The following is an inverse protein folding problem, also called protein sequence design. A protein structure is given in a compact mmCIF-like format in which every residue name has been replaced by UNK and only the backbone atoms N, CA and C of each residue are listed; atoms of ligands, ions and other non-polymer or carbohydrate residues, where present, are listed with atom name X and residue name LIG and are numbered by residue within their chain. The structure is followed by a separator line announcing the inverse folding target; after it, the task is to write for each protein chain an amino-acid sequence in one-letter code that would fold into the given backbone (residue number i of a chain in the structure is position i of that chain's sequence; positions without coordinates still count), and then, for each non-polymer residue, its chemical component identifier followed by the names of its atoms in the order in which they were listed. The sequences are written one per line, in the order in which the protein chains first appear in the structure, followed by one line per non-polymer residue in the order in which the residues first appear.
data_IF_295390357300
#
_entry.id   IF_295390357300
#
_cell.length_a   1.000
_cell.length_b   1.000
_cell.length_c   1.000
_cell.angle_alpha   90.00
_cell.angle_beta   90.00
_cell.angle_gamma   90.00
#
_symmetry.space_group_name_H-M   'P 1'
#
loop_
_entity.id
_entity.type
_entity.pdbx_description
1 polymer ?
#
# COMPACT_ATOMS: atom_id res chain seq x y z
N UNK A 1 -8.26 -35.35 -3.74
CA UNK A 1 -7.83 -35.50 -4.92
C UNK A 1 -6.70 -34.10 -4.98
N UNK A 2 -5.59 -34.02 -4.72
CA UNK A 2 -4.97 -32.74 -4.47
C UNK A 2 -4.64 -32.67 -6.05
N UNK A 3 -5.25 -31.01 -6.52
CA UNK A 3 -5.14 -30.50 -7.49
C UNK A 3 -3.78 -30.23 -7.77
N UNK A 4 -2.80 -30.40 -8.37
CA UNK A 4 -1.32 -29.62 -8.21
C UNK A 4 -1.49 -29.13 -9.37
N UNK A 5 -1.34 -27.40 -8.32
CA UNK A 5 -1.45 -26.33 -10.01
C UNK A 5 -0.37 -26.20 -10.13
N UNK A 6 0.38 -26.73 -11.46
CA UNK A 6 1.52 -26.36 -12.08
C UNK A 6 1.62 -24.93 -12.78
N UNK A 7 2.87 -24.51 -12.20
CA UNK A 7 3.46 -23.27 -13.16
C UNK A 7 3.43 -22.96 -13.94
N UNK A 8 3.21 -22.05 -14.97
CA UNK A 8 3.78 -22.26 -16.69
C UNK A 8 5.67 -22.62 -16.49
N UNK A 9 6.24 -22.33 -15.40
CA UNK A 9 7.56 -22.76 -15.89
C UNK A 9 7.86 -24.06 -15.45
N UNK A 10 7.12 -24.90 -14.41
CA UNK A 10 6.99 -26.30 -13.96
C UNK A 10 6.55 -27.14 -15.63
N UNK A 11 5.33 -26.43 -16.13
CA UNK A 11 4.91 -27.03 -17.59
C UNK A 11 5.70 -26.71 -18.37
N UNK A 12 6.33 -25.87 -18.84
CA UNK A 12 7.67 -25.62 -19.90
C UNK A 12 8.61 -26.63 -19.27
N UNK A 13 9.30 -26.81 -18.42
CA UNK A 13 10.32 -27.58 -18.25
C UNK A 13 9.88 -29.07 -18.34
N UNK A 14 8.95 -29.35 -17.83
CA UNK A 14 8.51 -30.83 -18.46
C UNK A 14 8.51 -31.64 -19.73
N UNK A 15 7.76 -30.26 -20.59
CA UNK A 15 8.25 -30.39 -22.30
C UNK A 15 9.35 -30.49 -22.52
N UNK A 16 10.33 -29.58 -21.65
CA UNK A 16 11.82 -29.80 -22.56
C UNK A 16 12.83 -30.56 -22.49
N UNK A 17 12.24 -31.67 -21.67
CA UNK A 17 12.82 -33.13 -21.39
C UNK A 17 12.26 -34.03 -22.27
N UNK A 18 11.14 -33.59 -23.20
CA UNK A 18 10.60 -34.46 -23.96
C UNK A 18 11.33 -34.84 -25.33
N UNK A 19 11.85 -35.80 -25.31
CA UNK A 19 12.65 -36.53 -26.64
C UNK A 19 11.81 -35.77 -28.07
N UNK A 20 10.75 -35.84 -27.48
CA UNK A 20 9.63 -35.33 -29.02
C UNK A 20 9.93 -33.87 -29.43
N UNK A 21 10.01 -32.90 -28.50
CA UNK A 21 9.69 -31.55 -28.03
C UNK A 21 10.99 -30.99 -28.61
N UNK A 22 10.96 -29.94 -29.45
CA UNK A 22 11.95 -29.39 -29.87
C UNK A 22 12.65 -28.39 -29.25
N UNK A 23 11.63 -27.37 -28.65
CA UNK A 23 11.31 -26.23 -27.74
C UNK A 23 10.10 -26.17 -27.31
N UNK A 24 10.17 -25.70 -25.64
CA UNK A 24 9.39 -25.22 -24.87
C UNK A 24 9.41 -24.06 -25.11
N UNK A 25 8.52 -22.53 -24.78
CA UNK A 25 8.84 -21.55 -24.32
C UNK A 25 7.22 -20.84 -24.22
N UNK A 26 7.20 -19.57 -23.04
CA UNK A 26 6.05 -19.39 -23.26
C UNK A 26 4.89 -18.52 -23.79
N UNK A 27 4.03 -18.67 -23.99
CA UNK A 27 3.55 -18.24 -24.60
C UNK A 27 3.35 -16.78 -24.88
N UNK A 28 4.23 -15.63 -25.27
CA UNK A 28 4.46 -14.09 -24.95
C UNK A 28 3.30 -13.49 -25.37
N UNK A 29 2.65 -12.55 -25.02
CA UNK A 29 1.96 -11.86 -24.70
C UNK A 29 2.99 -10.00 -25.92
N UNK A 30 2.45 -10.41 -27.15
CA UNK A 30 2.89 -9.27 -27.67
C UNK A 30 1.54 -8.23 -27.79
N UNK A 31 2.35 -6.56 -27.47
CA UNK A 31 1.78 -5.41 -27.90
C UNK A 31 2.21 -4.82 -29.28
N UNK A 32 1.32 -4.08 -29.97
CA UNK A 32 1.94 -3.06 -30.78
C UNK A 32 2.45 -2.05 -30.27
N UNK A 33 3.90 -1.51 -30.79
CA UNK A 33 4.27 -0.72 -30.30
C UNK A 33 4.05 0.64 -30.87
N UNK A 34 3.77 1.42 -30.26
CA UNK A 34 3.54 2.81 -30.78
C UNK A 34 2.10 3.33 -30.44
N UNK A 35 1.33 2.68 -29.00
CA UNK A 35 0.21 3.04 -28.67
C UNK A 35 0.70 4.44 -27.81
N UNK A 36 -0.52 5.79 -27.97
CA UNK A 36 -0.16 6.56 -27.02
C UNK A 36 -0.31 6.09 -25.64
N UNK A 37 0.65 6.76 -24.76
CA UNK A 37 0.69 6.57 -23.34
C UNK A 37 -0.66 6.93 -22.72
N UNK A 38 -1.51 6.19 -22.14
CA UNK A 38 -2.97 6.70 -21.38
C UNK A 38 -2.19 7.31 -20.47
N UNK A 39 -2.26 8.71 -20.18
CA UNK A 39 -1.91 9.83 -19.39
C UNK A 39 -3.60 10.34 -18.93
N UNK A 40 -4.26 10.46 -17.88
CA UNK A 40 -5.51 10.58 -17.76
C UNK A 40 -5.39 12.15 -17.21
N UNK A 41 -6.59 12.71 -18.45
CA UNK A 41 -6.54 14.16 -18.29
C UNK A 41 -6.97 15.10 -16.95
N UNK A 42 -7.30 14.48 -15.86
CA UNK A 42 -7.72 15.12 -14.51
C UNK A 42 -6.56 15.81 -14.03
N UNK A 43 -7.22 17.42 -13.80
CA UNK A 43 -6.34 18.57 -13.45
C UNK A 43 -5.55 18.88 -12.32
N UNK A 44 -5.26 17.91 -11.34
CA UNK A 44 -4.70 17.80 -10.32
C UNK A 44 -3.80 16.95 -10.13
N UNK A 45 -3.58 15.84 -11.55
CA UNK A 45 -2.54 14.82 -11.67
C UNK A 45 -1.14 14.79 -11.38
N UNK A 46 -0.94 16.10 -11.91
CA UNK A 46 0.60 16.57 -11.65
C UNK A 46 0.70 16.57 -10.19
N UNK A 47 0.25 16.48 -8.98
CA UNK A 47 0.24 16.50 -7.39
C UNK A 47 0.01 15.50 -7.00
N UNK A 48 -0.40 14.16 -7.41
CA UNK A 48 -0.87 13.12 -7.25
C UNK A 48 0.58 11.97 -7.45
N UNK A 49 1.69 12.43 -6.20
CA UNK A 49 2.75 12.31 -6.29
C UNK A 49 2.99 10.81 -6.02
N UNK A 50 2.09 9.70 -5.05
CA UNK A 50 2.21 8.68 -4.84
C UNK A 50 1.71 7.51 -6.37
N UNK A 51 1.01 8.60 -7.46
CA UNK A 51 0.89 7.82 -8.36
C UNK A 51 1.77 8.20 -9.41
N UNK A 52 2.38 8.87 -9.52
CA UNK A 52 3.35 9.42 -10.62
C UNK A 52 4.52 10.47 -9.96
N UNK A 53 5.65 9.84 -9.61
CA UNK A 53 6.59 11.25 -8.85
C UNK A 53 7.92 11.36 -9.98
N UNK A 54 7.84 12.50 -10.38
CA UNK A 54 8.65 13.43 -11.13
C UNK A 54 9.57 14.05 -10.26
N UNK A 55 9.59 14.08 -9.05
CA UNK A 55 10.31 15.04 -8.12
C UNK A 55 9.56 16.55 -7.43
N UNK A 56 8.08 16.38 -7.78
CA UNK A 56 6.95 17.32 -7.24
C UNK A 56 6.83 17.62 -6.06
N UNK A 57 6.74 18.91 -5.26
CA UNK A 57 6.23 18.81 -3.96
C UNK A 57 5.22 18.26 -3.48
N UNK A 58 5.66 17.21 -2.33
CA UNK A 58 4.68 17.48 -1.66
C UNK A 58 3.62 17.95 -0.44
N UNK A 59 2.91 18.21 0.01
CA UNK A 59 2.36 18.72 1.51
C UNK A 59 2.24 17.57 2.39
N UNK A 60 2.75 17.83 3.18
CA UNK A 60 2.47 16.91 4.44
C UNK A 60 1.94 17.70 5.78
N UNK A 61 1.91 17.06 6.41
CA UNK A 61 1.69 17.22 8.21
C UNK A 61 3.01 18.35 8.67
N UNK A 62 3.89 17.66 8.36
CA UNK A 62 5.22 18.38 8.84
C UNK A 62 6.07 18.81 7.46
N UNK A 63 5.16 19.69 6.89
CA UNK A 63 5.81 20.36 5.85
C UNK A 63 5.96 19.59 4.33
N UNK A 64 6.12 20.65 3.52
CA UNK A 64 6.81 20.21 1.72
C UNK A 64 7.94 19.23 2.23
N UNK A 65 8.19 18.37 0.94
CA UNK A 65 8.52 17.38 0.88
C UNK A 65 8.93 17.35 -0.73
N UNK A 66 10.30 17.37 -0.87
CA UNK A 66 10.10 17.39 -2.32
C UNK A 66 10.81 15.58 -2.88
N UNK A 67 9.76 15.67 -3.69
CA UNK A 67 9.81 13.83 -3.85
C UNK A 67 11.41 13.29 -4.90
N UNK A 68 11.38 12.32 -4.59
CA UNK A 68 12.96 11.67 -5.80
C UNK A 68 11.56 10.89 -6.87
N UNK A 69 12.41 11.32 -8.20
CA UNK A 69 11.65 10.54 -8.95
C UNK A 69 11.14 9.12 -9.15
N UNK A 70 10.24 8.62 -9.33
CA UNK A 70 10.13 7.31 -9.42
C UNK A 70 10.01 6.75 -8.12
N UNK A 71 9.86 7.08 -7.28
CA UNK A 71 9.69 6.44 -5.85
C UNK A 71 7.78 7.11 -5.72
N UNK A 72 7.31 6.06 -6.38
CA UNK A 72 5.39 6.29 -6.80
C UNK A 72 5.25 4.62 -7.22
N UNK A 73 3.88 4.40 -7.11
CA UNK A 73 3.02 3.00 -7.44
C UNK A 73 3.32 2.49 -8.62
N UNK A 74 3.97 2.98 -9.82
CA UNK A 74 4.08 3.18 -10.86
C UNK A 74 2.14 3.06 -11.87
N UNK A 75 1.55 4.10 -11.68
CA UNK A 75 0.80 3.56 -12.22
C UNK A 75 0.17 4.04 -13.64
N UNK A 76 1.07 4.69 -14.14
CA UNK A 76 0.85 5.32 -15.67
C UNK A 76 1.43 3.90 -16.62
N UNK A 77 2.34 3.45 -16.06
CA UNK A 77 2.79 1.86 -16.85
C UNK A 77 1.30 0.98 -16.44
N UNK A 78 0.66 0.99 -15.12
CA UNK A 78 0.14 0.45 -14.48
C UNK A 78 -1.59 0.18 -15.74
N UNK A 79 -2.08 1.77 -15.72
CA UNK A 79 -2.96 1.89 -16.61
C UNK A 79 -2.89 1.70 -17.85
N UNK A 80 -1.82 1.67 -18.55
CA UNK A 80 -1.64 0.76 -19.91
C UNK A 80 -2.17 -1.20 -20.13
N UNK A 81 -1.85 -1.71 -18.82
CA UNK A 81 -2.52 -2.75 -18.66
C UNK A 81 -3.86 -3.01 -17.99
N UNK A 82 -3.91 -2.23 -16.89
CA UNK A 82 -5.53 -2.17 -16.62
C UNK A 82 -6.31 -0.65 -16.35
N UNK A 83 -6.90 -0.19 -16.14
CA UNK A 83 -7.81 0.66 -15.53
C UNK A 83 -9.08 0.49 -14.33
N UNK A 84 -9.03 -1.05 -14.48
CA UNK A 84 -10.13 -1.16 -13.15
C UNK A 84 -11.45 -1.93 -14.09
N UNK A 85 -12.80 -2.32 -12.86
CA UNK A 85 -13.85 -2.55 -13.68
C UNK A 85 -14.87 -2.08 -12.40
N UNK A 86 -16.14 -1.81 -12.91
CA UNK A 86 -17.14 -1.87 -12.06
C UNK A 86 -17.92 -3.01 -11.17
N UNK A 87 -17.55 -4.55 -11.78
CA UNK A 87 -17.94 -5.32 -11.02
C UNK A 87 -17.25 -5.61 -9.99
N UNK A 88 -15.82 -5.22 -9.88
CA UNK A 88 -15.18 -5.43 -8.50
C UNK A 88 -15.94 -3.91 -7.82
N UNK A 89 -16.20 -5.08 -6.36
CA UNK A 89 -16.65 -4.05 -5.19
C UNK A 89 -15.55 -4.24 -4.06
N UNK A 90 -15.26 -2.73 -3.88
CA UNK A 90 -14.17 -2.57 -2.78
C UNK A 90 -14.94 -1.60 -2.05
N UNK A 91 -15.31 -2.72 -0.50
CA UNK A 91 -15.67 -1.75 0.61
C UNK A 91 -14.83 -0.94 1.44
N UNK A 92 -14.84 0.30 1.60
CA UNK A 92 -14.68 1.38 2.55
C UNK A 92 -15.34 1.66 3.80
N UNK A 93 -14.69 0.67 4.76
CA UNK A 93 -14.96 0.90 5.84
C UNK A 93 -14.63 1.97 7.02
N UNK A 94 -15.37 2.86 6.99
CA UNK A 94 -14.82 3.90 7.68
C UNK A 94 -15.67 4.81 8.03
N UNK A 95 -15.36 6.42 7.81
CA UNK A 95 -16.52 7.73 8.51
C UNK A 95 -17.49 7.75 7.13
N UNK A 96 -17.70 7.10 6.39
CA UNK A 96 -18.59 7.13 5.77
C UNK A 96 -17.65 7.69 4.21
N UNK A 97 -18.51 7.73 3.17
CA UNK A 97 -17.96 8.60 2.05
C UNK A 97 -19.42 9.02 1.34
N UNK A 98 -18.56 10.56 0.78
CA UNK A 98 -19.22 11.30 -0.09
C UNK A 98 -19.56 10.89 -1.26
N UNK A 99 -20.65 10.10 -1.37
CA UNK A 99 -21.11 9.54 -2.61
C UNK A 99 -22.31 10.83 -3.46
N UNK A 100 -22.56 12.09 -3.08
CA UNK A 100 -22.28 12.94 -3.66
C UNK A 100 -21.32 13.28 -4.85
N UNK A 101 -19.90 13.29 -4.61
CA UNK A 101 -19.22 13.81 -4.98
C UNK A 101 -19.01 13.86 -6.60
N UNK A 102 -18.69 14.70 -7.50
CA UNK A 102 -18.48 14.52 -8.89
C UNK A 102 -17.67 13.61 -9.28
N UNK A 103 -16.66 13.42 -8.63
CA UNK A 103 -15.39 12.54 -9.15
C UNK A 103 -15.74 11.42 -8.93
N UNK A 104 -16.61 11.12 -7.38
CA UNK A 104 -16.66 9.47 -6.66
C UNK A 104 -17.90 9.24 -7.31
N UNK A 105 -19.21 10.03 -7.65
CA UNK A 105 -20.16 9.47 -7.73
C UNK A 105 -20.58 7.92 -9.15
N UNK A 106 -19.80 8.04 -9.90
CA UNK A 106 -19.60 7.31 -11.06
C UNK A 106 -18.94 5.87 -10.14
N UNK A 107 -18.14 5.79 -9.57
CA UNK A 107 -17.72 4.84 -8.61
C UNK A 107 -18.36 4.40 -7.22
N UNK A 108 -19.42 4.76 -7.06
CA UNK A 108 -20.30 4.04 -6.03
C UNK A 108 -20.70 3.19 -6.26
N UNK A 109 -20.93 1.93 -5.17
CA UNK A 109 -21.50 0.85 -5.40
C UNK A 109 -23.50 1.39 -5.44
N UNK A 110 -23.99 0.73 -6.01
CA UNK A 110 -25.39 0.84 -5.95
C UNK A 110 -26.25 -0.59 -5.85
N UNK A 111 -26.67 -0.66 -4.78
CA UNK A 111 -27.81 -2.17 -4.62
C UNK A 111 -28.87 -1.99 -5.64
N UNK A 112 -28.82 -2.80 -6.28
CA UNK A 112 -29.69 -2.39 -7.14
C UNK A 112 -30.91 -3.20 -7.09
N UNK A 113 -31.21 -4.19 -6.02
CA UNK A 113 -31.99 -4.43 -5.77
C UNK A 113 -33.18 -3.96 -5.25
N UNK A 114 -32.45 -3.10 -3.80
CA UNK A 114 -33.03 -1.69 -2.90
C UNK A 114 -33.39 -0.43 -3.96
N UNK A 115 -32.54 0.16 -4.59
CA UNK A 115 -32.70 1.06 -5.55
C UNK A 115 -34.09 0.42 -6.42
N UNK A 116 -34.50 -0.62 -6.92
CA UNK A 116 -35.37 -1.09 -7.76
C UNK A 116 -36.63 -1.52 -6.82
N UNK A 117 -36.49 -2.11 -5.50
CA UNK A 117 -37.46 -2.54 -4.59
C UNK A 117 -38.41 -1.59 -3.83
N UNK A 118 -39.09 -1.51 -3.20
CA UNK A 118 -39.64 -1.44 -2.37
C UNK A 118 -39.53 -0.49 -1.15
N UNK A 119 -39.62 0.85 -1.60
CA UNK A 119 -39.31 1.43 0.22
C UNK A 119 -39.68 1.37 1.70
N UNK A 120 -38.81 0.71 2.52
CA UNK A 120 -39.02 1.10 3.74
C UNK A 120 -38.86 -0.52 3.90
N UNK A 121 -38.66 -1.58 2.34
CA UNK A 121 -38.58 -3.41 2.76
C UNK A 121 -37.24 -3.20 2.39
N UNK A 122 -36.27 -4.42 2.87
CA UNK A 122 -35.26 -5.58 2.67
C UNK A 122 -35.51 -6.19 1.20
N UNK A 123 -35.16 -5.61 -0.08
CA UNK A 123 -35.56 -6.36 -1.34
C UNK A 123 -34.83 -7.43 -1.24
N UNK A 124 -32.95 -7.66 -0.65
CA UNK A 124 -32.84 -8.60 -1.04
C UNK A 124 -32.05 -9.06 -0.01
N UNK A 125 -33.05 -9.17 1.24
CA UNK A 125 -33.16 -10.04 2.33
C UNK A 125 -31.85 -10.27 2.96
N UNK A 126 -30.64 -9.45 2.75
CA UNK A 126 -29.33 -8.63 3.54
C UNK A 126 -29.83 -8.58 4.78
N UNK A 127 -30.51 -8.11 5.12
CA UNK A 127 -31.08 -7.79 6.79
C UNK A 127 -30.97 -6.19 7.00
N UNK A 128 -30.80 -5.57 5.53
CA UNK A 128 -30.61 -4.04 5.86
C UNK A 128 -31.80 -3.31 5.09
N UNK A 129 -32.36 -2.73 5.36
CA UNK A 129 -33.32 -1.92 4.60
C UNK A 129 -32.91 -1.14 3.63
N UNK A 130 -33.48 -0.66 2.91
CA UNK A 130 -33.55 0.27 1.67
C UNK A 130 -31.67 0.55 1.54
N UNK A 131 -30.56 0.04 1.78
CA UNK A 131 -29.42 0.24 1.83
C UNK A 131 -28.61 0.19 0.37
N UNK A 132 -29.14 1.58 -0.30
CA UNK A 132 -28.74 1.51 -1.94
C UNK A 132 -27.84 1.57 -2.01
N UNK A 133 -26.91 2.64 -1.10
CA UNK A 133 -25.71 2.85 -1.10
C UNK A 133 -24.93 2.46 0.15
N UNK A 134 -25.15 1.42 0.46
CA UNK A 134 -24.20 0.91 1.29
C UNK A 134 -25.00 1.55 2.95
N UNK A 135 -24.33 1.03 4.38
CA UNK A 135 -24.81 1.04 5.63
C UNK A 135 -24.32 1.79 6.31
N UNK A 136 -24.93 2.64 7.44
CA UNK A 136 -23.94 3.27 8.94
C UNK A 136 -24.26 2.43 9.88
N UNK A 137 -23.28 2.07 10.57
CA UNK A 137 -23.62 1.37 11.72
C UNK A 137 -22.95 2.45 12.86
N UNK A 138 -23.20 3.64 12.54
CA UNK A 138 -22.91 4.54 13.65
C UNK A 138 -24.01 4.87 13.70
N UNK A 139 -24.59 5.57 12.98
CA UNK A 139 -25.98 5.83 12.75
C UNK A 139 -27.44 4.24 12.86
N UNK A 140 -26.85 3.28 12.60
CA UNK A 140 -27.91 2.26 12.23
C UNK A 140 -28.93 2.44 11.78
N UNK A 141 -28.29 3.37 10.22
CA UNK A 141 -29.15 3.85 9.04
C UNK A 141 -28.73 2.99 7.81
N UNK A 142 -29.70 3.81 6.61
CA UNK A 142 -29.62 3.48 5.51
C UNK A 142 -28.13 4.68 4.88
N UNK A 143 -27.71 5.28 5.27
CA UNK A 143 -27.07 6.77 5.03
C UNK A 143 -25.56 7.35 5.37
N UNK A 144 -24.87 5.81 4.71
CA UNK A 144 -23.52 6.14 5.37
C UNK A 144 -22.64 7.34 4.61
N UNK A 145 -23.24 8.70 4.61
CA UNK A 145 -22.27 9.47 3.82
C UNK A 145 -21.61 9.96 4.89
N UNK A 146 -20.58 10.18 4.40
CA UNK A 146 -19.11 11.13 5.32
C UNK A 146 -19.79 12.23 5.81
N UNK A 147 -19.41 12.73 6.89
CA UNK A 147 -19.10 14.31 7.55
C UNK A 147 -17.99 14.63 8.13
N UNK A 148 -16.92 13.30 8.37
CA UNK A 148 -15.65 13.59 8.71
C UNK A 148 -14.07 14.05 7.74
N UNK A 149 -14.77 12.96 6.39
CA UNK A 149 -13.84 13.57 5.42
C UNK A 149 -13.32 12.12 5.28
N UNK A 150 -12.49 11.48 6.29
CA UNK A 150 -11.71 10.58 5.94
C UNK A 150 -11.74 9.29 4.92
N UNK A 151 -12.74 8.31 5.20
CA UNK A 151 -13.68 7.52 4.09
C UNK A 151 -13.76 8.43 2.96
N UNK A 152 -14.54 9.61 2.24
CA UNK A 152 -13.99 10.07 0.96
C UNK A 152 -12.75 10.31 0.97
N UNK A 153 -11.19 10.52 1.43
CA UNK A 153 -10.29 11.23 1.22
C UNK A 153 -9.68 9.29 0.86
N UNK A 154 -9.71 7.96 1.22
CA UNK A 154 -9.35 7.06 1.22
C UNK A 154 -10.37 6.63 -0.29
N UNK A 155 -11.55 6.63 -0.05
CA UNK A 155 -12.24 6.64 -1.49
C UNK A 155 -12.07 7.24 -2.63
N UNK A 156 -11.14 8.23 -2.62
CA UNK A 156 -10.80 8.82 -3.94
C UNK A 156 -9.47 8.59 -4.21
N UNK A 157 -8.55 8.10 -3.10
CA UNK A 157 -7.83 7.47 -3.61
C UNK A 157 -7.56 6.15 -4.25
N UNK A 158 -8.41 5.51 -4.01
CA UNK A 158 -9.14 4.39 -4.11
C UNK A 158 -9.20 4.21 -5.49
N UNK A 159 -10.19 5.25 -6.17
CA UNK A 159 -11.07 4.98 -7.51
C UNK A 159 -11.96 6.49 -7.30
N UNK A 160 -11.54 7.43 -7.27
CA UNK A 160 -12.10 8.64 -7.93
C UNK A 160 -11.65 8.19 -9.67
N UNK A 161 -12.98 9.00 -10.24
CA UNK A 161 -12.89 8.47 -11.77
C UNK A 161 -11.93 8.85 -12.55
N UNK A 162 -11.09 8.14 -12.81
CA UNK A 162 -9.95 8.49 -13.84
C UNK A 162 -10.41 9.23 -15.76
N UNK A 163 -9.37 10.07 -16.16
CA UNK A 163 -9.82 10.29 -17.23
C UNK A 163 -11.02 10.96 -17.52
N UNK A 164 -11.94 11.86 -16.65
CA UNK A 164 -13.23 12.36 -16.98
C UNK A 164 -12.73 13.89 -16.74
N UNK A 165 -11.97 14.57 -17.24
CA UNK A 165 -10.91 16.33 -16.55
C UNK A 165 -11.50 17.06 -15.11
N UNK A 166 -12.28 15.93 -14.28
CA UNK A 166 -12.19 16.34 -12.67
C UNK A 166 -11.43 15.85 -11.72
N UNK A 167 -11.11 17.10 -10.72
CA UNK A 167 -10.53 17.04 -9.45
C UNK A 167 -9.10 15.97 -9.83
N UNK A 168 -9.49 15.03 -9.23
CA UNK A 168 -7.89 13.70 -9.11
C UNK A 168 -8.42 12.46 -10.25
N UNK A 169 -7.23 11.36 -9.78
CA UNK A 169 -7.88 9.88 -10.53
C UNK A 169 -7.59 9.18 -9.27
N UNK A 170 -8.03 8.15 -9.28
CA UNK A 170 -7.65 7.09 -8.37
C UNK A 170 -6.92 6.34 -8.78
N UNK A 171 -6.13 5.09 -7.83
CA UNK A 171 -5.68 3.99 -8.67
C UNK A 171 -6.30 3.18 -9.85
N UNK A 172 -7.74 3.25 -9.03
CA UNK A 172 -8.58 2.29 -10.33
C UNK A 172 -9.63 2.96 -10.96
N UNK A 173 -9.55 3.46 -12.24
CA UNK A 173 -10.59 4.40 -12.38
C UNK A 173 -11.86 4.09 -12.88
N UNK A 174 -11.92 2.83 -12.92
CA UNK A 174 -13.51 2.00 -13.01
C UNK A 174 -13.57 1.00 -11.55
N UNK A 175 -14.15 1.52 -10.55
CA UNK A 175 -14.52 0.35 -9.26
C UNK A 175 -16.16 0.49 -8.72
N UNK A 176 -16.44 -0.02 -8.13
CA UNK A 176 -18.02 0.17 -7.03
C UNK A 176 -17.27 0.29 -5.98
N UNK A 177 -17.08 1.36 -5.66
CA UNK A 177 -17.07 1.70 -4.40
C UNK A 177 -18.19 1.61 -3.25
N UNK A 178 -18.34 0.46 -2.12
CA UNK A 178 -19.48 0.36 -0.86
C UNK A 178 -19.13 1.35 0.15
N UNK A 179 -19.62 2.29 0.53
CA UNK A 179 -19.43 3.10 1.56
C UNK A 179 -19.84 2.37 2.73
N UNK A 180 -19.25 2.05 3.89
CA UNK A 180 -19.39 1.28 5.46
C UNK A 180 -18.98 2.37 6.29
N UNK A 181 -19.87 2.90 6.83
CA UNK A 181 -19.92 3.86 8.06
C UNK A 181 -19.65 3.16 9.29
N UNK A 182 -19.00 3.37 10.07
CA UNK A 182 -19.04 3.11 11.56
C UNK A 182 -18.09 3.92 12.85
N UNK A 183 -17.33 4.58 11.79
CA UNK A 183 -16.73 5.82 12.47
C UNK A 183 -17.55 6.85 12.74
N UNK A 184 -17.96 7.61 13.77
CA UNK A 184 -18.89 8.43 13.95
C UNK A 184 -18.51 9.64 13.31
N UNK A 185 -18.80 11.27 13.83
CA UNK A 185 -18.73 12.20 13.45
C UNK A 185 -17.03 13.09 13.69
N UNK A 186 -16.67 12.20 14.98
CA UNK A 186 -15.03 12.29 15.57
C UNK A 186 -14.33 11.23 15.21
N UNK A 187 -14.77 10.70 14.32
CA UNK A 187 -13.47 9.87 13.61
C UNK A 187 -13.49 8.46 14.78
N UNK A 188 -14.16 8.35 15.59
CA UNK A 188 -13.86 7.33 16.62
C UNK A 188 -14.86 6.42 16.16
N UNK A 189 -15.11 4.89 16.66
CA UNK A 189 -15.90 3.82 16.24
C UNK A 189 -15.81 3.07 17.45
N UNK A 190 -16.79 1.95 17.44
CA UNK A 190 -17.21 0.70 18.54
C UNK A 190 -16.26 -0.70 17.99
N UNK A 191 -15.83 -1.43 18.35
CA UNK A 191 -15.39 -2.94 18.24
C UNK A 191 -16.81 -3.57 17.00
N UNK A 192 -18.12 -3.01 18.06
CA UNK A 192 -19.16 -4.36 17.19
C UNK A 192 -19.45 -3.03 15.96
N UNK A 193 -19.35 -2.34 16.32
CA UNK A 193 -19.49 -1.54 14.31
C UNK A 193 -18.96 -1.86 13.71
N UNK A 194 -17.35 -1.92 14.01
CA UNK A 194 -16.18 -2.75 12.97
C UNK A 194 -16.97 -4.14 12.78
N UNK A 195 -17.26 -5.22 13.83
CA UNK A 195 -17.92 -5.90 13.24
C UNK A 195 -19.08 -5.95 12.70
N UNK A 196 -19.98 -5.42 12.54
CA UNK A 196 -21.36 -5.35 11.92
C UNK A 196 -21.04 -4.67 10.42
N UNK A 197 -19.96 -4.18 10.43
CA UNK A 197 -19.38 -3.40 8.73
C UNK A 197 -18.71 -4.54 7.98
N UNK A 198 -18.14 -5.51 8.78
CA UNK A 198 -17.30 -6.06 8.01
C UNK A 198 -17.94 -7.74 7.55
N UNK A 199 -18.84 -8.26 8.42
CA UNK A 199 -19.86 -9.14 8.29
C UNK A 199 -21.35 -8.19 7.07
N UNK A 200 -21.59 -7.16 7.37
CA UNK A 200 -22.30 -6.04 6.17
C UNK A 200 -21.73 -6.81 4.83
N UNK A 201 -20.32 -6.17 5.03
CA UNK A 201 -19.30 -6.28 3.21
C UNK A 201 -19.09 -7.89 2.94
N UNK A 202 -19.05 -8.55 3.98
CA UNK A 202 -19.19 -10.14 3.77
C UNK A 202 -20.50 -10.80 3.05
N UNK A 203 -21.30 -10.10 3.57
CA UNK A 203 -22.97 -10.74 2.77
C UNK A 203 -23.09 -9.16 1.77
N UNK A 204 -22.62 -8.60 1.10
CA UNK A 204 -22.68 -7.51 -0.12
C UNK A 204 -21.82 -8.73 -0.90
N UNK A 205 -21.03 -9.67 -0.57
CA UNK A 205 -19.88 -10.69 -0.96
C UNK A 205 -18.56 -9.24 -1.69
N UNK A 206 -18.58 -8.23 -1.46
CA UNK A 206 -16.91 -7.61 -1.82
C UNK A 206 -16.10 -8.43 -1.82
N UNK A 207 -15.11 -7.81 -3.05
CA UNK A 207 -13.43 -8.62 -3.28
C UNK A 207 -12.85 -7.77 -2.32
N UNK A 208 -12.86 -6.78 -1.60
CA UNK A 208 -11.31 -6.51 -1.27
C UNK A 208 -12.47 -5.52 0.33
N UNK A 209 -12.11 -5.39 1.21
CA UNK A 209 -12.19 -4.59 2.07
C UNK A 209 -11.28 -3.37 2.47
N UNK A 210 -11.40 -2.34 2.53
CA UNK A 210 -10.65 -1.28 2.65
C UNK A 210 -10.56 -0.80 3.93
N UNK A 211 -9.60 -0.81 5.26
CA UNK A 211 -9.55 -0.63 6.44
C UNK A 211 -8.47 0.04 6.53
N UNK A 212 -8.45 1.81 6.89
CA UNK A 212 -7.83 2.46 7.32
C UNK A 212 -8.29 2.85 8.53
N UNK A 213 -8.26 2.75 9.87
CA UNK A 213 -8.72 2.45 10.87
C UNK A 213 -7.44 1.31 11.59
N UNK A 214 -7.58 1.31 12.95
CA UNK A 214 -6.63 0.63 13.79
C UNK A 214 -7.22 1.14 15.34
N UNK A 215 -6.62 0.13 16.34
CA UNK A 215 -6.23 0.42 17.68
C UNK A 215 -7.11 -0.45 18.71
N UNK A 216 -7.26 -0.13 19.59
CA UNK A 216 -7.86 -0.98 20.72
C UNK A 216 -6.93 -2.06 21.20
N UNK A 217 -7.31 -3.20 22.11
CA UNK A 217 -7.24 -4.05 22.54
C UNK A 217 -7.39 -5.75 21.27
N UNK A 218 -6.59 -6.40 21.78
CA UNK A 218 -7.17 -7.70 20.70
C UNK A 218 -8.73 -8.48 21.27
N UNK A 219 -8.91 -8.71 20.11
CA UNK A 219 -10.97 -9.29 20.41
C UNK A 219 -10.91 -10.49 19.18
N UNK A 220 -11.34 -11.56 19.45
CA UNK A 220 -11.06 -12.43 19.28
C UNK A 220 -12.56 -12.18 18.06
N UNK A 221 -13.94 -11.76 18.84
CA UNK A 221 -14.88 -11.26 17.70
C UNK A 221 -14.51 -10.57 16.48
N UNK A 222 -13.67 -10.43 16.26
CA UNK A 222 -13.21 -9.64 15.55
C UNK A 222 -12.24 -9.92 14.40
N UNK A 223 -11.49 -10.82 15.32
CA UNK A 223 -10.36 -11.62 14.27
C UNK A 223 -11.93 -12.72 13.54
N UNK A 224 -12.60 -13.75 14.50
CA UNK A 224 -13.52 -14.20 13.75
C UNK A 224 -14.16 -13.80 12.44
N UNK A 225 -14.42 -12.61 12.60
CA UNK A 225 -15.69 -11.97 11.22
C UNK A 225 -14.26 -11.96 10.24
N UNK A 226 -13.15 -11.51 10.90
CA UNK A 226 -12.58 -10.85 9.07
C UNK A 226 -11.71 -12.81 9.03
N UNK A 227 -12.08 -14.03 9.60
CA UNK A 227 -11.49 -14.82 9.12
C UNK A 227 -12.88 -15.78 8.25
N UNK A 228 -14.24 -15.11 8.95
CA UNK A 228 -15.82 -15.80 8.09
C UNK A 228 -15.36 -14.82 6.63
N UNK A 229 -14.70 -13.35 6.50
CA UNK A 229 -14.87 -12.80 5.28
C UNK A 229 -14.05 -13.90 4.60
N UNK A 230 -12.39 -14.07 5.29
CA UNK A 230 -11.37 -14.93 4.39
C UNK A 230 -11.95 -16.02 3.83
N UNK A 231 -12.95 -16.83 4.55
CA UNK A 231 -13.64 -17.84 4.25
C UNK A 231 -14.19 -17.88 2.83
N UNK A 232 -14.63 -16.52 2.49
CA UNK A 232 -15.61 -15.69 1.68
C UNK A 232 -14.84 -15.22 0.22
N UNK A 233 -13.57 -15.47 0.23
CA UNK A 233 -12.39 -15.52 -0.31
C UNK A 233 -12.20 -13.76 -0.65
N UNK A 234 -12.35 -12.73 0.37
CA UNK A 234 -12.43 -11.62 0.15
C UNK A 234 -10.90 -10.95 0.84
N UNK A 235 -10.02 -10.00 0.02
CA UNK A 235 -9.12 -9.28 0.75
C UNK A 235 -9.02 -8.75 1.90
N UNK A 236 -8.55 -8.51 2.90
CA UNK A 236 -8.54 -7.23 4.34
C UNK A 236 -7.45 -6.71 4.01
N UNK A 237 -7.70 -5.50 3.55
CA UNK A 237 -6.09 -4.04 3.78
C UNK A 237 -6.50 -3.44 4.69
N UNK A 238 -5.48 -3.35 5.55
CA UNK A 238 -5.18 -2.92 6.99
C UNK A 238 -4.54 -1.96 6.98
N UNK A 239 -4.49 -0.86 7.35
CA UNK A 239 -3.59 0.30 7.69
C UNK A 239 -2.49 -0.02 8.71
N UNK A 240 -1.12 0.23 8.94
CA UNK A 240 -0.82 -0.44 9.90
C UNK A 240 -0.38 0.47 11.29
N UNK A 241 -1.31 1.60 11.22
CA UNK A 241 -1.53 2.87 12.36
C UNK A 241 -0.24 3.60 12.74
N UNK A 242 -0.55 4.58 13.20
CA UNK A 242 0.14 5.98 13.49
C UNK A 242 1.38 6.42 14.58
N UNK A 243 1.52 5.36 15.06
CA UNK A 243 2.31 5.50 16.78
C UNK A 243 3.55 5.03 16.61
N UNK A 244 4.13 4.95 15.41
CA UNK A 244 5.65 4.77 15.51
C UNK A 244 6.24 3.23 16.17
N UNK A 245 5.59 2.52 15.93
CA UNK A 245 5.69 1.40 16.68
C UNK A 245 5.80 -0.11 16.17
N UNK A 246 6.67 -1.17 16.67
CA UNK A 246 6.98 -1.78 15.88
C UNK A 246 6.02 -2.94 16.03
N UNK A 247 4.91 -3.58 15.23
CA UNK A 247 4.02 -4.52 15.21
C UNK A 247 4.36 -5.95 15.85
N UNK A 248 5.65 -6.06 15.88
CA UNK A 248 6.19 -7.89 16.26
C UNK A 248 6.26 -7.95 17.22
N UNK A 249 6.57 -6.41 18.17
CA UNK A 249 6.67 -6.27 19.30
C UNK A 249 5.72 -6.16 20.49
N UNK A 250 4.59 -4.96 19.68
CA UNK A 250 3.33 -4.41 19.99
C UNK A 250 2.52 -4.05 19.31
N UNK A 251 1.65 -5.10 19.23
CA UNK A 251 0.65 -6.03 17.91
C UNK A 251 -0.45 -4.54 18.13
N UNK A 252 -1.31 -3.80 17.06
CA UNK A 252 -2.36 -2.91 16.82
C UNK A 252 -3.20 -4.02 15.91
N UNK A 253 -4.42 -3.75 16.34
CA UNK A 253 -5.59 -4.50 15.56
C UNK A 253 -6.39 -3.40 14.66
N UNK A 254 -7.13 -3.82 13.77
CA UNK A 254 -6.55 -5.14 13.00
C UNK A 254 -5.36 -5.54 11.87
N UNK A 255 -4.79 -4.80 12.06
CA UNK A 255 -3.17 -4.97 11.14
C UNK A 255 -2.18 -6.11 11.82
N UNK A 256 -2.55 -6.36 13.01
CA UNK A 256 -1.32 -7.10 13.36
C UNK A 256 -2.14 -8.71 13.42
N UNK A 257 -3.53 -8.93 13.44
CA UNK A 257 -4.25 -10.01 13.04
C UNK A 257 -3.74 -11.44 12.07
N UNK A 258 -3.19 -12.31 12.75
CA UNK A 258 -2.70 -13.71 11.83
C UNK A 258 -4.22 -14.18 11.07
N UNK A 259 -4.42 -13.57 10.50
CA UNK A 259 -5.15 -13.91 9.61
C UNK A 259 -4.97 -13.69 8.05
N UNK A 260 -4.68 -14.93 6.98
CA UNK A 260 -4.28 -15.21 5.56
C UNK A 260 -4.35 -13.89 4.71
N UNK A 261 -5.65 -13.56 4.82
CA UNK A 261 -6.55 -12.72 4.40
C UNK A 261 -6.27 -11.10 4.34
N UNK A 262 -5.21 -11.05 5.35
CA UNK A 262 -4.78 -9.77 5.55
C UNK A 262 -4.01 -8.96 5.01
N UNK A 263 -3.70 -7.55 4.32
CA UNK A 263 -2.43 -7.27 3.74
C UNK A 263 -2.57 -6.06 5.13
N UNK A 264 -1.45 -5.43 5.67
CA UNK A 264 -1.14 -4.78 6.74
C UNK A 264 0.05 -3.61 5.73
N UNK A 265 -0.45 -2.50 6.08
CA UNK A 265 0.17 -1.38 5.20
C UNK A 265 0.82 -0.42 5.70
N UNK A 266 2.24 -0.61 5.65
CA UNK A 266 2.96 1.04 6.21
C UNK A 266 2.99 2.41 5.00
N UNK A 267 3.10 3.01 5.89
CA UNK A 267 3.47 4.73 5.37
C UNK A 267 5.02 5.11 4.68
N UNK A 268 4.57 5.45 3.52
CA UNK A 268 6.16 5.77 2.88
C UNK A 268 6.08 7.55 2.79
N UNK A 269 7.08 8.18 2.64
CA UNK A 269 7.29 9.34 2.20
C UNK A 269 7.46 9.65 0.41
N UNK A 270 7.39 10.66 0.14
CA UNK A 270 8.07 10.72 -1.39
C UNK A 270 9.20 10.17 -1.43
N UNK A 271 10.13 10.00 -0.37
CA UNK A 271 11.88 10.01 -1.01
C UNK A 271 11.80 8.56 -0.63
N UNK A 272 10.56 7.65 -0.47
CA UNK A 272 10.26 6.07 -0.11
C UNK A 272 11.08 5.72 1.37
N UNK A 273 11.12 6.64 2.53
CA UNK A 273 11.30 6.28 3.88
C UNK A 273 10.34 5.87 4.20
N UNK A 274 10.36 5.13 5.36
CA UNK A 274 9.49 4.85 6.12
C UNK A 274 8.76 5.78 7.05
N UNK A 275 7.55 6.31 6.88
CA UNK A 275 7.00 7.94 7.39
C UNK A 275 7.41 8.09 8.72
N UNK A 276 7.45 9.33 9.61
CA UNK A 276 8.16 8.76 11.38
C UNK A 276 6.98 8.58 11.91
N UNK A 277 5.49 8.40 11.74
CA UNK A 277 4.22 8.37 12.43
C UNK A 277 4.13 6.75 12.11
N UNK A 278 4.66 6.14 11.13
CA UNK A 278 3.80 5.08 10.57
C UNK A 278 4.44 4.03 11.77
N UNK A 279 3.95 2.98 12.01
CA UNK A 279 3.73 1.70 12.09
C UNK A 279 4.23 0.84 11.48
N UNK A 280 5.61 -0.27 11.89
CA UNK A 280 6.03 -1.18 10.78
C UNK A 280 6.24 -2.48 11.41
N UNK A 281 6.91 -3.11 11.03
CA UNK A 281 7.07 -4.46 11.54
C UNK A 281 7.48 -5.42 10.92
N UNK A 282 8.65 -6.12 11.01
CA UNK A 282 9.38 -7.19 9.68
C UNK A 282 8.82 -8.99 9.42
N UNK A 283 7.66 -8.86 10.26
CA UNK A 283 7.20 -9.86 10.24
C UNK A 283 5.71 -9.83 10.03
N UNK A 284 4.63 -8.56 10.35
CA UNK A 284 3.50 -8.17 11.07
C UNK A 284 2.86 -7.29 9.55
N UNK A 285 3.59 -6.04 9.27
CA UNK A 285 3.36 -5.59 8.48
C UNK A 285 4.31 -6.04 7.02
N UNK A 286 3.27 -6.02 5.90
CA UNK A 286 3.60 -6.71 4.61
C UNK A 286 3.97 -5.57 3.68
N UNK A 287 4.17 -4.89 3.13
CA UNK A 287 4.27 -3.65 1.98
C UNK A 287 4.12 -2.37 2.47
N UNK A 288 4.55 -1.38 1.98
CA UNK A 288 4.36 -0.22 2.33
C UNK A 288 4.10 0.41 1.13
N UNK A 289 2.93 1.62 1.36
CA UNK A 289 2.74 2.51 0.24
C UNK A 289 2.36 3.84 0.78
N UNK A 290 2.70 4.80 -0.32
CA UNK A 290 2.76 6.66 -0.64
C UNK A 290 1.70 6.92 0.43
N UNK A 291 1.94 7.31 1.49
CA UNK A 291 1.40 7.75 3.24
C UNK A 291 1.42 9.48 4.04
N UNK A 292 2.58 9.86 3.07
CA UNK A 292 2.47 11.05 3.47
C UNK A 292 2.40 12.60 2.13
N UNK A 293 1.88 13.58 2.62
CA UNK A 293 1.23 14.28 1.52
C UNK A 293 0.24 13.76 0.74
N UNK A 294 -0.66 13.40 0.72
CA UNK A 294 -1.65 12.39 -0.28
C UNK A 294 -2.54 13.13 -0.80
N UNK A 295 -2.66 13.61 -1.76
CA UNK A 295 -4.09 14.54 -1.87
C UNK A 295 -5.27 13.64 -2.58
N UNK A 296 -6.32 14.14 -1.61
CA UNK A 296 -7.72 13.34 -2.17
C UNK A 296 -8.73 13.91 -1.65
N UNK A 297 -9.93 13.45 -1.97
CA UNK A 297 -11.53 14.03 -1.86
C UNK A 297 -11.45 14.17 -0.39
N UNK A 298 -12.33 15.51 0.41
CA UNK A 298 -12.59 15.49 1.40
C UNK A 298 -13.93 16.19 1.60
N UNK A 299 -14.90 16.16 2.60
CA UNK A 299 -16.09 17.02 2.28
C UNK A 299 -15.80 18.18 1.95
N UNK A 300 -14.38 19.01 2.32
CA UNK A 300 -14.10 20.24 2.09
C UNK A 300 -13.54 20.50 0.92
N UNK A 301 -13.78 19.63 -0.50
CA UNK A 301 -12.57 19.67 -1.38
C UNK A 301 -11.43 19.02 -1.03
N UNK A 302 -10.37 19.01 -2.02
CA UNK A 302 -9.15 18.34 -1.83
C UNK A 302 -8.28 18.41 -1.15
N UNK A 303 -7.65 17.89 0.00
CA UNK A 303 -6.66 18.30 0.70
C UNK A 303 -5.79 17.12 0.82
N UNK A 304 -4.73 17.63 1.25
CA UNK A 304 -3.10 16.73 1.47
C UNK A 304 -3.46 16.22 2.67
N UNK A 305 -3.42 14.92 3.17
CA UNK A 305 -3.18 14.18 4.36
C UNK A 305 -1.75 13.11 4.41
N UNK A 306 -1.58 12.96 5.83
CA UNK A 306 -0.82 12.15 6.21
C UNK A 306 -1.14 10.77 6.82
N UNK A 307 -0.56 10.13 6.66
CA UNK A 307 -1.24 8.59 7.73
C UNK A 307 -0.76 7.11 6.65
N UNK A 308 -0.91 6.00 7.63
CA UNK A 308 -1.01 4.55 7.46
C UNK A 308 -2.23 4.57 6.66
N UNK A 309 -3.46 5.42 6.81
CA UNK A 309 -4.61 5.09 6.06
C UNK A 309 -5.01 5.72 4.72
N UNK A 310 -3.60 6.43 4.07
CA UNK A 310 -3.49 6.96 3.25
C UNK A 310 -2.58 5.83 2.47
N UNK A 311 -2.04 5.29 2.91
CA UNK A 311 -1.44 4.35 2.34
C UNK A 311 -1.89 3.32 1.84
N UNK A 312 -3.30 2.41 2.82
CA UNK A 312 -4.04 1.45 3.11
C UNK A 312 -4.70 1.68 1.44
N UNK A 313 -5.38 2.16 0.78
CA UNK A 313 -6.17 2.77 -0.37
C UNK A 313 -5.29 2.65 -1.49
N UNK A 314 -4.31 2.86 -1.24
CA UNK A 314 -3.08 2.82 -2.76
C UNK A 314 -3.11 0.95 -2.73
N UNK A 315 -2.93 0.05 -1.91
CA UNK A 315 -3.03 -1.12 -1.96
C UNK A 315 -4.79 -1.25 -2.10
N UNK A 316 -5.73 -1.11 -2.09
CA UNK A 316 -6.73 -1.54 -2.04
C UNK A 316 -6.67 -1.15 -3.60
N UNK A 317 -6.82 -0.60 -3.70
CA UNK A 317 -6.99 0.34 -5.51
C UNK A 317 -6.17 -1.12 -6.23
N UNK A 318 -4.52 -1.09 -6.61
CA UNK A 318 -3.82 -1.93 -6.70
C UNK A 318 -4.64 -3.28 -6.94
N UNK A 319 -5.32 -3.80 -5.78
CA UNK A 319 -5.92 -4.85 -5.46
C UNK A 319 -7.01 -5.11 -6.93
N UNK A 320 -7.91 -3.94 -6.64
CA UNK A 320 -9.09 -3.86 -7.62
C UNK A 320 -8.34 -4.21 -9.31
N UNK A 321 -7.52 -3.13 -9.55
CA UNK A 321 -6.67 -3.44 -10.84
C UNK A 321 -6.39 -5.08 -10.94
N UNK A 322 -5.84 -5.68 -10.07
CA UNK A 322 -5.43 -7.02 -10.19
C UNK A 322 -6.83 -7.85 -10.50
N UNK A 323 -8.26 -7.72 -9.38
CA UNK A 323 -9.37 -8.35 -9.43
C UNK A 323 -9.93 -8.16 -10.79
N UNK A 324 -10.08 -6.89 -11.41
CA UNK A 324 -10.23 -6.38 -12.95
C UNK A 324 -9.84 -7.51 -13.78
N UNK A 325 -8.06 -7.93 -13.46
CA UNK A 325 -8.21 -8.91 -14.96
C UNK A 325 -8.41 -10.13 -14.90
N UNK A 326 -8.94 -10.48 -13.80
CA UNK A 326 -9.67 -12.27 -13.56
C UNK A 326 -10.23 -12.06 -12.22
N UNK A 327 -11.66 -12.04 -12.31
CA UNK A 327 -12.68 -11.63 -11.37
C UNK A 327 -12.49 -13.19 -10.51
N UNK A 328 -11.94 -14.67 -11.17
CA UNK A 328 -12.01 -15.40 -10.36
C UNK A 328 -11.01 -15.84 -9.39
N UNK A 329 -9.90 -14.81 -9.20
CA UNK A 329 -8.94 -14.96 -8.56
C UNK A 329 -9.00 -14.98 -6.83
N UNK A 330 -8.21 -15.90 -6.43
CA UNK A 330 -8.16 -15.91 -5.21
C UNK A 330 -8.00 -14.73 -4.00
N UNK A 331 -8.44 -14.34 -2.85
CA UNK A 331 -7.62 -13.41 -2.25
C UNK A 331 -5.98 -14.09 -2.12
N UNK A 332 -5.41 -15.26 -2.20
CA UNK A 332 -4.12 -15.52 -1.95
C UNK A 332 -3.62 -15.25 -3.22
N UNK A 333 -3.95 -15.51 -4.59
CA UNK A 333 -3.17 -14.94 -5.37
C UNK A 333 -3.24 -13.44 -5.74
N UNK A 334 -4.43 -12.41 -5.12
CA UNK A 334 -4.41 -11.43 -4.96
C UNK A 334 -2.74 -10.69 -4.26
N UNK A 335 -3.02 -11.30 -2.87
CA UNK A 335 -1.70 -10.68 -1.98
C UNK A 335 -0.62 -11.27 -2.05
N UNK A 336 -0.60 -12.77 -2.78
CA UNK A 336 0.64 -12.93 -3.13
C UNK A 336 1.40 -12.26 -4.79
N UNK A 337 0.48 -11.68 -5.47
CA UNK A 337 0.71 -10.75 -6.41
C UNK A 337 0.83 -9.40 -6.05
N UNK A 338 0.55 -8.49 -5.15
CA UNK A 338 0.80 -7.49 -4.31
C UNK A 338 2.51 -7.75 -3.39
N UNK A 339 2.71 -8.80 -3.06
CA UNK A 339 3.73 -9.08 -2.55
C UNK A 339 5.21 -9.27 -3.16
N UNK A 340 4.83 -10.10 -4.20
CA UNK A 340 5.96 -10.90 -4.74
C UNK A 340 6.62 -9.94 -5.68
N UNK A 341 5.22 -8.67 -6.33
CA UNK A 341 5.63 -7.72 -7.36
C UNK A 341 6.17 -6.62 -6.93
N UNK A 342 6.01 -6.51 -5.51
CA UNK A 342 6.86 -5.36 -4.71
C UNK A 342 7.91 -4.84 -5.12
N UNK A 343 8.55 -3.44 -5.14
CA UNK A 343 9.79 -3.24 -5.40
C UNK A 343 10.34 -2.57 -4.32
N UNK A 344 12.09 -3.57 -4.49
CA UNK A 344 12.40 -3.41 -2.85
C UNK A 344 12.98 -1.95 -2.89
N UNK A 345 13.21 -1.49 -1.70
CA UNK A 345 13.72 -0.23 -1.24
C UNK A 345 14.43 -0.08 0.35
N UNK A 346 15.50 0.41 0.07
CA UNK A 346 16.48 -0.08 1.24
C UNK A 346 15.88 0.47 2.33
N UNK A 347 15.38 1.67 2.60
CA UNK A 347 14.69 1.92 3.74
C UNK A 347 13.63 1.30 4.70
N UNK A 348 13.27 0.63 3.65
CA UNK A 348 11.96 -0.84 4.03
C UNK A 348 12.63 -1.88 4.31
N UNK A 349 13.87 -2.03 4.35
CA UNK A 349 14.41 -3.38 5.01
C UNK A 349 14.29 -3.43 6.43
N UNK A 350 13.60 -4.94 6.92
CA UNK A 350 13.49 -5.06 8.54
C UNK A 350 12.30 -4.41 8.94
N UNK A 351 11.73 -3.12 8.17
CA UNK A 351 10.53 -2.49 8.29
C UNK A 351 9.31 -3.00 8.01
N UNK A 352 9.20 -3.53 6.95
CA UNK A 352 8.33 -4.42 6.57
C UNK A 352 8.53 -5.70 5.91
N UNK A 353 7.80 -6.94 5.66
CA UNK A 353 8.08 -8.29 5.46
C UNK A 353 8.60 -8.51 3.97
N UNK A 354 8.25 -7.82 3.51
CA UNK A 354 9.04 -7.70 1.88
C UNK A 354 10.06 -6.94 1.26
N UNK A 355 10.51 -5.56 2.86
CA UNK A 355 11.35 -4.67 2.63
C UNK A 355 10.84 -3.98 1.15
N UNK A 356 9.65 -3.77 0.67
CA UNK A 356 9.74 -3.50 -0.41
C UNK A 356 8.27 -1.95 -0.52
N UNK A 357 7.70 -1.67 -1.49
CA UNK A 357 7.21 -1.04 -1.81
C UNK A 357 6.27 -1.42 -2.70
N UNK A 358 4.99 -0.51 -2.88
CA UNK A 358 3.60 -1.20 -3.81
C UNK A 358 4.19 -0.47 -5.02
N UNK A 359 3.68 -1.53 -6.16
CA UNK A 359 4.05 -1.29 -7.57
C UNK A 359 2.64 -1.70 -8.22
N UNK A 360 2.11 -0.65 -9.25
CA UNK A 360 0.64 -1.55 -9.56
C UNK A 360 1.15 -2.07 -11.00
N UNK A 361 2.25 -1.71 -11.60
CA UNK A 361 2.90 -2.09 -13.35
C UNK A 361 3.51 -3.47 -12.86
N UNK A 362 4.35 -3.95 -11.79
CA UNK A 362 4.73 -5.19 -11.38
C UNK A 362 3.82 -6.07 -11.12
N UNK A 363 2.88 -5.84 -10.31
CA UNK A 363 1.35 -6.50 -9.87
C UNK A 363 0.84 -6.75 -10.99
N UNK A 364 0.69 -6.16 -12.30
CA UNK A 364 -0.95 -6.20 -13.34
C UNK A 364 0.19 -7.40 -14.02
N UNK A 365 1.47 -7.25 -14.18
CA UNK A 365 2.03 -7.87 -15.01
C UNK A 365 2.72 -9.33 -14.34
N UNK A 366 2.57 -9.47 -13.21
CA UNK A 366 2.91 -10.33 -12.48
C UNK A 366 4.28 -10.61 -12.64
N UNK A 367 5.37 -9.82 -12.35
CA UNK A 367 6.46 -9.24 -12.73
C UNK A 367 7.32 -9.01 -11.73
N UNK A 368 7.92 -9.80 -11.13
CA UNK A 368 9.17 -9.50 -9.58
C UNK A 368 9.77 -8.19 -10.49
N UNK A 369 9.77 -7.07 -9.51
CA UNK A 369 10.19 -5.91 -10.00
C UNK A 369 11.42 -5.69 -9.67
N UNK A 370 12.44 -5.23 -10.93
CA UNK A 370 14.28 -5.27 -10.36
C UNK A 370 14.66 -4.42 -9.45
N UNK A 371 15.70 -5.19 -8.90
CA UNK A 371 16.75 -4.90 -7.81
C UNK A 371 17.11 -3.48 -8.39
N UNK A 372 17.19 -2.48 -7.30
CA UNK A 372 17.74 -1.40 -7.54
C UNK A 372 19.64 -1.21 -7.25
N UNK A 373 20.06 -1.44 -9.23
CA UNK A 373 21.73 -1.69 -8.80
C UNK A 373 22.58 -0.76 -8.03
N UNK A 374 21.70 0.67 -7.60
CA UNK A 374 22.42 1.57 -6.89
C UNK A 374 22.12 1.30 -5.80
N UNK A 375 21.39 0.75 -4.96
CA UNK A 375 21.46 0.23 -3.63
C UNK A 375 22.17 -0.85 -3.18
N UNK A 376 23.32 -0.13 -2.05
CA UNK A 376 24.70 -0.95 -1.43
C UNK A 376 24.00 -2.26 -0.95
N UNK A 377 22.63 -2.83 -0.93
CA UNK A 377 22.85 -3.81 -0.66
C UNK A 377 23.01 -4.85 -1.50
N UNK A 378 22.33 -4.94 -2.52
CA UNK A 378 23.11 -5.82 -3.93
C UNK A 378 24.35 -5.49 -4.12
N UNK A 379 25.50 -4.99 -3.64
CA UNK A 379 26.55 -4.39 -3.61
C UNK A 379 27.22 -5.69 -3.45
N UNK A 380 28.67 -6.40 -4.04
CA UNK A 380 29.53 -7.29 -3.36
C UNK A 380 30.32 -6.62 -2.13
N UNK A 381 30.37 -7.65 -1.03
CA UNK A 381 30.79 -7.10 0.48
C UNK A 381 32.35 -7.79 0.26
N UNK A 382 32.64 -6.47 1.20
CA UNK A 382 34.22 -6.47 1.56
C UNK A 382 34.66 -7.17 2.87
N UNK A 383 35.09 -7.90 2.83
CA UNK A 383 35.53 -8.57 4.13
C UNK A 383 36.10 -7.49 5.44
N UNK A 384 36.11 -5.94 5.10
CA UNK A 384 36.70 -5.20 5.75
C UNK A 384 35.67 -4.97 6.94
N UNK A 385 35.98 -5.01 8.09
CA UNK A 385 35.18 -4.46 9.71
C UNK A 385 35.99 -3.32 10.52
N UNK A 386 34.78 -2.89 11.31
CA UNK A 386 35.08 -1.49 11.78
C UNK A 386 34.35 -1.89 13.09
N UNK A 387 35.02 -1.35 14.40
CA UNK A 387 34.06 -0.99 15.66
C UNK A 387 34.59 0.18 16.37
N UNK A 388 33.82 0.56 16.72
CA UNK A 388 34.12 1.77 17.88
C UNK A 388 33.94 0.68 19.28
N UNK A 389 34.73 1.66 20.51
CA UNK A 389 34.90 0.95 21.85
C UNK A 389 33.12 1.23 22.15
N UNK A 390 32.45 0.15 23.21
CA UNK A 390 31.35 0.45 23.21
C UNK A 390 31.31 0.32 25.31
N UNK A 391 30.97 1.30 25.90
CA UNK A 391 29.99 2.40 24.94
C UNK A 391 31.27 3.44 24.46
N UNK A 392 31.03 4.18 23.68
CA UNK A 392 32.44 4.97 23.52
C UNK A 392 32.43 6.14 24.51
N UNK A 393 33.58 6.95 24.49
CA UNK A 393 33.76 8.08 25.54
C UNK A 393 33.11 9.12 24.82
N UNK A 394 32.80 10.02 25.86
CA UNK A 394 31.95 11.37 25.50
C UNK A 394 33.45 12.53 24.60
N UNK A 395 32.73 13.02 23.65
CA UNK A 395 33.88 13.49 22.76
C UNK A 395 34.85 13.22 21.73
N UNK A 396 34.60 11.27 21.65
CA UNK A 396 35.36 10.68 20.80
C UNK A 396 35.75 11.12 19.43
N UNK A 397 36.53 11.12 19.00
CA UNK A 397 36.46 11.57 17.21
C UNK A 397 37.35 10.20 17.08
N UNK A 398 36.48 9.68 15.69
CA UNK A 398 37.27 8.48 15.30
C UNK A 398 37.41 8.44 14.07
N UNK A 399 38.53 8.35 13.44
CA UNK A 399 38.33 7.97 11.63
C UNK A 399 38.76 7.30 11.58
N UNK A 400 37.96 6.25 10.07
CA UNK A 400 37.84 5.32 9.51
C UNK A 400 38.24 5.01 8.14
N UNK A 401 39.65 5.22 7.28
CA UNK A 401 39.25 4.85 6.00
C UNK A 401 39.37 4.05 5.20
N UNK A 402 38.47 3.67 4.35
CA UNK A 402 38.26 2.80 3.28
C UNK A 402 38.37 2.39 2.24
N UNK A 403 38.97 1.51 1.77
CA UNK A 403 39.92 1.64 0.77
C UNK A 403 39.11 0.15 -0.18
N UNK A 404 38.53 0.07 -1.18
CA UNK A 404 38.37 -1.17 -1.25
C UNK A 404 38.66 -0.93 -3.19
N UNK A 405 40.02 -2.03 -3.85
CA UNK A 405 40.29 -2.09 -5.00
C UNK A 405 39.74 -1.81 -6.17
N UNK A 406 39.49 -1.37 -6.91
CA UNK A 406 38.51 -1.57 -8.14
C UNK A 406 37.34 -1.27 -7.90
N UNK A 407 36.93 -0.92 -7.00
CA UNK A 407 35.04 -0.72 -6.68
C UNK A 407 34.92 1.00 -7.36
N UNK A 408 34.19 1.06 -8.13
CA UNK A 408 33.40 2.21 -8.18
C UNK A 408 32.60 3.28 -7.61
N UNK A 409 32.29 2.50 -6.12
CA UNK A 409 31.28 3.16 -4.81
C UNK A 409 31.63 2.12 -3.81
N UNK A 410 31.86 2.87 -2.95
CA UNK A 410 31.63 2.45 -1.12
C UNK A 410 30.35 2.63 -0.73
N UNK A 411 30.02 1.45 -0.27
CA UNK A 411 28.57 1.68 1.52
C UNK A 411 29.63 1.15 2.33
N UNK A 412 29.21 1.99 3.72
CA UNK A 412 29.14 1.35 4.79
C UNK A 412 28.29 0.75 5.54
N UNK A 413 28.39 -0.85 5.59
CA UNK A 413 27.12 -1.64 6.04
C UNK A 413 27.30 -1.23 7.58
N UNK A 414 26.14 -1.23 8.55
CA UNK A 414 26.36 -1.43 10.28
C UNK A 414 25.69 -2.35 9.89
N UNK A 415 26.22 -3.22 11.16
CA UNK A 415 24.93 -4.21 12.04
C UNK A 415 24.18 -3.83 12.61
N UNK A 416 24.66 -2.58 13.50
CA UNK A 416 23.84 -2.05 14.60
C UNK A 416 24.32 -0.82 14.12
N UNK A 417 23.67 0.71 14.48
CA UNK A 417 24.07 2.13 14.18
C UNK A 417 22.90 2.92 16.04
N UNK A 418 23.49 3.07 16.93
CA UNK A 418 23.38 3.45 17.87
C UNK A 418 24.00 4.41 18.26
N UNK A 419 23.66 6.17 18.29
CA UNK A 419 24.03 6.78 18.56
C UNK A 419 23.36 7.79 19.78
N UNK A 420 23.79 9.05 20.17
CA UNK A 420 22.83 10.02 20.62
C UNK A 420 22.08 10.92 19.35
N UNK A 421 20.91 10.92 19.60
CA UNK A 421 20.37 11.79 18.30
C UNK A 421 20.41 13.09 18.39
N UNK A 422 20.56 13.63 17.29
CA UNK A 422 21.14 15.09 17.03
C UNK A 422 22.10 15.72 17.84
N UNK A 423 23.32 14.96 18.54
CA UNK A 423 24.04 15.09 19.66
C UNK A 423 25.84 14.31 18.93
N UNK A 424 25.25 13.05 18.33
CA UNK A 424 26.67 12.37 17.85
C UNK A 424 26.09 12.26 17.06
N UNK A 425 27.23 12.36 15.71
CA UNK A 425 26.70 11.90 14.25
C UNK A 425 27.92 11.27 13.19
N UNK A 426 27.50 10.65 12.52
CA UNK A 426 28.36 9.54 11.75
C UNK A 426 28.81 10.42 10.50
N UNK A 427 29.92 10.82 9.89
CA UNK A 427 29.88 11.82 8.47
C UNK A 427 30.58 11.03 7.85
N UNK A 428 30.19 10.77 6.26
CA UNK A 428 31.08 10.55 5.47
C UNK A 428 31.47 11.20 4.33
N UNK A 429 32.77 11.04 4.39
CA UNK A 429 33.87 11.73 3.20
C UNK A 429 33.76 11.16 2.26
N UNK A 430 33.97 11.67 0.92
CA UNK A 430 34.60 11.12 -0.25
C UNK A 430 36.39 10.90 -0.61
N UNK A 431 36.84 10.77 -1.27
CA UNK A 431 38.31 10.67 -1.38
C UNK A 431 38.96 11.57 -1.62
N UNK A 432 38.67 13.17 -1.56
CA UNK A 432 38.40 14.47 -2.03
C UNK A 432 38.50 14.91 -0.41
N UNK A 433 37.80 14.38 0.52
CA UNK A 433 37.44 15.08 1.50
C UNK A 433 36.15 15.74 1.68
N UNK A 434 35.52 15.25 0.45
CA UNK A 434 34.03 16.53 0.29
C UNK A 434 34.08 15.47 1.67
N UNK A 435 32.34 15.99 1.87
CA UNK A 435 31.67 15.23 2.83
C UNK A 435 29.76 14.75 2.04
N UNK A 436 29.87 13.78 1.68
CA UNK A 436 28.86 13.35 1.17
C UNK A 436 27.92 13.21 1.47
N UNK A 437 26.23 13.41 0.95
CA UNK A 437 24.96 13.81 1.44
C UNK A 437 24.50 12.53 2.73
N UNK A 438 24.43 13.00 3.44
CA UNK A 438 23.37 11.86 4.76
C UNK A 438 24.60 11.90 5.99
N UNK A 439 24.64 12.49 6.91
CA UNK A 439 24.88 12.49 8.36
C UNK A 439 24.27 11.60 9.29
N UNK A 440 24.75 10.25 9.65
CA UNK A 440 24.16 9.41 10.34
C UNK A 440 23.84 9.38 11.99
N UNK A 441 22.70 9.81 12.63
CA UNK A 441 22.54 10.14 14.26
C UNK A 441 21.35 9.53 14.60
N UNK A 442 21.50 8.82 15.71
CA UNK A 442 20.51 8.07 16.97
C UNK A 442 20.44 6.51 16.49
N UNK A 443 19.36 6.00 16.73
CA UNK A 443 18.90 4.45 16.61
C UNK A 443 18.48 4.20 15.36
N UNK A 444 19.17 3.81 14.47
CA UNK A 444 18.75 3.33 13.42
C UNK A 444 18.99 1.90 12.66
N UNK A 445 19.34 0.61 14.17
CA UNK A 445 19.31 -0.41 13.85
C UNK A 445 20.49 -1.01 12.38
N UNK A 446 20.29 -1.72 11.79
CA UNK A 446 20.77 -2.41 10.66
C UNK A 446 20.60 -1.22 9.34
N UNK A 447 21.41 -0.75 8.99
CA UNK A 447 21.36 0.26 7.94
C UNK A 447 23.21 0.03 6.98
N UNK A 448 22.72 0.69 5.68
CA UNK A 448 23.76 1.59 4.96
C UNK A 448 24.18 2.62 5.29
N UNK A 449 25.24 3.51 5.44
CA UNK A 449 25.86 4.50 5.26
C UNK A 449 25.60 4.90 3.96
N UNK A 450 25.65 6.17 3.36
CA UNK A 450 25.68 6.54 1.80
C UNK A 450 26.86 6.20 1.18
N UNK A 451 26.61 6.15 0.14
CA UNK A 451 27.25 5.54 -0.94
C UNK A 451 28.42 6.56 -1.58
N UNK A 452 29.90 6.36 -1.29
CA UNK A 452 30.99 7.01 -1.83
C UNK A 452 31.32 6.68 -3.13
#
# INVERSE_FOLDING_TARGET
QKSIIETSASVIQSFSHNPYVLYAEPNYIYRASGGSTITPNDPELAKLWGLINTGQKAIGGSGPVIGTPGIDIDAVRAWQVETGSKSVVVAVIDTGVNYNNPDLKNNIYVNQAELKGQPGVDDDANGFIDDVNGWDFSGNDNNPMDVYGHGTHCSGTIGATGNDGLGITGVAWNVSILPVRFLGDDGGGTTAGAIGSIEYATKMKVNIMSNSWGGGAFSQALMDVITAAKDQGILFVAAAGNSSTDLDSSPEYPAAYAVDNIVAVAAIDPNGFVASFSNYGKNTVHIAAPGVGILSHTMNGLQSWDGTSMACPHVSGVAALLMSQDMTQSYLTLKSRLLSSARPVAALRGRVSTGSMLSAYYALTNQVAPVDASDPFNWQKSAQSFSTDHPYLGNAKKEFRITVPGAKRIAVSFSKFETEASYDTVTFKDATGAVVKGTLSGKLGQIFGPAV
#
